data_IF_088933222897
#
_entry.id   IF_088933222897
#
_cell.length_a   1.000
_cell.length_b   1.000
_cell.length_c   1.000
_cell.angle_alpha   90.00
_cell.angle_beta   90.00
_cell.angle_gamma   90.00
#
_symmetry.space_group_name_H-M   'P 1'
#
loop_
_entity.id
_entity.type
_entity.pdbx_description
1 polymer ?
#
# COMPACT_ATOMS: atom_id res chain seq x y z
N UNK A 1 -7.65 -25.15 56.55
CA UNK A 1 -7.34 -23.52 55.89
C UNK A 1 -5.88 -23.88 55.45
N UNK A 2 -4.99 -24.00 56.12
CA UNK A 2 -3.76 -24.23 56.12
C UNK A 2 -3.11 -24.32 54.66
N UNK A 3 -3.35 -25.32 53.95
CA UNK A 3 -3.49 -26.20 52.45
C UNK A 3 -3.39 -24.84 51.30
N UNK A 4 -4.76 -24.09 51.42
CA UNK A 4 -4.98 -22.58 50.61
C UNK A 4 -4.49 -22.04 50.80
N UNK A 5 -3.49 -21.69 51.84
CA UNK A 5 -2.38 -20.62 51.76
C UNK A 5 -0.86 -20.76 51.61
N UNK A 6 -0.50 -22.09 51.20
CA UNK A 6 0.36 -22.75 50.73
C UNK A 6 0.67 -22.47 49.55
N UNK A 7 -0.64 -22.80 48.61
CA UNK A 7 -0.48 -22.70 46.74
C UNK A 7 -0.28 -21.19 46.90
N UNK A 8 -1.16 -19.95 47.43
CA UNK A 8 -1.10 -18.98 46.94
C UNK A 8 0.20 -18.07 47.11
N UNK A 9 1.19 -18.96 48.49
CA UNK A 9 2.44 -18.42 48.44
C UNK A 9 3.24 -18.93 47.39
N UNK A 10 3.09 -19.75 46.85
CA UNK A 10 3.95 -20.96 45.84
C UNK A 10 3.64 -19.76 44.42
N UNK A 11 2.63 -20.05 44.01
CA UNK A 11 2.01 -18.94 42.85
C UNK A 11 2.74 -17.58 42.66
N UNK A 12 2.80 -17.06 43.92
CA UNK A 12 3.39 -15.60 43.95
C UNK A 12 5.19 -15.94 43.61
N UNK A 13 5.40 -16.82 44.64
CA UNK A 13 6.86 -17.07 44.24
C UNK A 13 7.56 -17.73 42.48
N UNK A 14 6.51 -18.33 42.24
CA UNK A 14 6.68 -18.50 40.72
C UNK A 14 6.35 -16.91 39.42
N UNK A 15 5.69 -16.60 39.81
CA UNK A 15 5.25 -15.27 38.99
C UNK A 15 6.77 -14.16 39.71
N UNK A 16 7.31 -14.13 40.68
CA UNK A 16 8.69 -13.34 41.01
C UNK A 16 9.70 -13.57 40.18
N UNK A 17 9.94 -15.36 39.90
CA UNK A 17 10.91 -15.90 39.44
C UNK A 17 10.37 -15.71 37.93
N UNK A 18 9.44 -15.46 36.73
CA UNK A 18 8.92 -15.26 35.92
C UNK A 18 9.59 -13.36 35.28
N UNK A 19 9.11 -13.15 36.49
CA UNK A 19 9.35 -11.62 36.10
C UNK A 19 10.92 -11.25 36.12
N UNK A 20 11.79 -11.65 37.22
CA UNK A 20 13.17 -11.35 37.38
C UNK A 20 14.18 -12.37 35.91
N UNK A 21 13.81 -13.41 35.17
CA UNK A 21 14.13 -13.99 34.07
C UNK A 21 13.85 -12.97 32.85
N UNK A 22 12.55 -12.63 33.08
CA UNK A 22 11.94 -11.75 31.86
C UNK A 22 13.18 -10.62 31.90
N UNK A 23 13.31 -10.12 32.71
CA UNK A 23 13.85 -9.04 32.92
C UNK A 23 15.73 -8.68 32.64
N UNK A 24 16.04 -10.20 32.85
CA UNK A 24 17.51 -10.05 32.56
C UNK A 24 17.44 -10.55 31.33
N UNK A 25 16.74 -11.08 30.24
CA UNK A 25 16.70 -11.18 28.48
C UNK A 25 16.66 -10.38 27.59
N UNK A 26 15.86 -9.16 28.41
CA UNK A 26 15.92 -7.65 28.02
C UNK A 26 17.14 -6.99 27.97
N UNK A 27 17.67 -7.13 29.19
CA UNK A 27 19.36 -6.33 29.11
C UNK A 27 20.00 -7.56 28.36
N UNK A 28 20.53 -8.51 27.99
CA UNK A 28 21.63 -9.23 26.88
C UNK A 28 20.91 -8.14 25.29
N UNK A 29 19.89 -7.84 25.13
CA UNK A 29 19.96 -7.25 23.54
C UNK A 29 20.49 -5.88 23.54
N UNK A 30 20.17 -5.28 24.61
CA UNK A 30 20.66 -3.90 24.68
C UNK A 30 22.16 -3.63 23.92
N UNK A 31 23.10 -4.32 24.33
CA UNK A 31 24.89 -3.98 23.73
C UNK A 31 24.83 -4.61 22.89
N UNK A 32 24.70 -4.99 22.02
CA UNK A 32 25.44 -5.13 20.64
C UNK A 32 24.22 -4.69 19.43
N UNK A 33 24.15 -3.39 18.91
CA UNK A 33 24.85 -2.68 18.19
C UNK A 33 24.80 -1.34 18.31
N UNK A 34 25.95 -0.86 18.35
CA UNK A 34 26.70 0.23 18.10
C UNK A 34 28.15 0.10 17.61
N UNK A 35 28.48 0.08 16.29
CA UNK A 35 29.63 0.54 15.66
C UNK A 35 29.37 0.41 14.45
N UNK A 36 28.67 1.65 13.68
CA UNK A 36 29.12 1.62 12.66
C UNK A 36 28.46 2.99 11.65
N UNK A 37 29.11 4.08 12.09
CA UNK A 37 29.70 5.59 11.78
C UNK A 37 30.82 5.77 11.14
N UNK A 38 30.82 5.69 9.31
CA UNK A 38 32.19 6.49 8.83
C UNK A 38 32.05 7.19 8.16
N UNK A 39 31.97 8.94 8.28
CA UNK A 39 31.38 9.92 7.31
C UNK A 39 32.45 9.21 5.55
N UNK A 40 31.60 9.96 4.99
CA UNK A 40 32.48 10.70 3.71
C UNK A 40 31.73 12.01 3.40
N UNK A 41 32.59 12.48 3.00
CA UNK A 41 31.88 14.56 2.85
C UNK A 41 32.59 14.77 1.35
N UNK A 42 31.94 15.13 0.59
CA UNK A 42 32.47 16.11 -0.34
C UNK A 42 32.58 15.69 -1.56
N UNK A 43 32.28 15.93 -2.76
CA UNK A 43 32.09 17.27 -3.21
C UNK A 43 31.07 16.73 -4.71
N UNK A 44 30.52 18.38 -4.84
CA UNK A 44 29.86 19.34 -5.86
C UNK A 44 31.08 19.37 -7.11
N UNK A 45 30.55 19.33 -8.25
CA UNK A 45 31.36 19.66 -9.49
C UNK A 45 30.07 20.20 -10.00
N UNK A 46 29.50 21.08 -10.36
CA UNK A 46 28.48 21.68 -11.67
C UNK A 46 29.32 22.32 -12.79
N UNK A 47 29.66 21.86 -13.91
CA UNK A 47 30.39 22.29 -14.72
C UNK A 47 29.28 22.38 -16.25
N UNK A 48 28.48 23.82 -16.02
CA UNK A 48 27.92 24.14 -17.90
C UNK A 48 28.93 24.94 -18.57
N UNK A 49 28.82 24.19 -19.46
CA UNK A 49 30.39 24.29 -21.24
C UNK A 49 29.67 24.86 -21.97
N UNK A 50 29.21 26.18 -21.92
CA UNK A 50 28.88 26.78 -23.45
C UNK A 50 30.08 27.64 -24.03
N UNK A 51 30.76 26.67 -25.11
CA UNK A 51 31.73 27.69 -25.79
C UNK A 51 31.18 27.80 -26.76
N UNK A 52 31.56 29.48 -27.26
CA UNK A 52 32.05 29.76 -28.55
C UNK A 52 32.01 31.64 -28.32
N UNK A 53 33.62 31.83 -28.14
CA UNK A 53 34.04 32.92 -28.61
C UNK A 53 33.45 33.61 -30.08
N UNK A 54 33.37 34.66 -30.38
CA UNK A 54 34.08 35.74 -31.08
C UNK A 54 33.00 36.99 -31.66
N UNK A 55 33.97 37.59 -31.51
CA UNK A 55 34.02 39.32 -31.30
C UNK A 55 33.37 40.79 -32.38
N UNK A 56 33.06 41.49 -32.24
CA UNK A 56 32.99 42.41 -33.05
C UNK A 56 31.65 43.27 -33.35
N UNK A 57 31.23 44.24 -32.36
CA UNK A 57 30.64 45.53 -32.66
C UNK A 57 29.51 45.62 -33.83
N UNK A 58 27.96 45.72 -34.09
CA UNK A 58 27.62 47.00 -33.81
C UNK A 58 25.93 46.80 -33.75
N UNK A 59 25.19 48.13 -33.28
CA UNK A 59 24.13 48.49 -33.13
C UNK A 59 22.99 48.10 -34.14
N UNK A 60 22.45 46.70 -33.64
CA UNK A 60 20.82 46.72 -34.90
C UNK A 60 19.74 46.54 -33.52
N UNK A 61 18.37 46.87 -33.82
CA UNK A 61 17.54 46.73 -33.05
C UNK A 61 16.73 45.53 -34.08
N UNK A 62 16.40 44.85 -32.85
CA UNK A 62 15.10 43.72 -33.41
C UNK A 62 14.73 42.81 -31.84
N UNK A 63 13.30 43.39 -32.06
CA UNK A 63 12.90 42.08 -31.49
C UNK A 63 12.28 40.61 -32.03
N UNK A 64 13.06 39.76 -30.97
CA UNK A 64 12.29 38.67 -31.71
C UNK A 64 12.04 37.75 -30.51
N UNK A 65 10.73 37.71 -30.40
CA UNK A 65 9.95 36.93 -29.52
C UNK A 65 10.07 35.87 -29.84
N UNK A 66 10.75 34.89 -28.69
CA UNK A 66 10.49 33.51 -28.64
C UNK A 66 9.41 32.56 -28.16
N UNK A 67 8.91 32.67 -28.91
CA UNK A 67 8.06 31.70 -28.49
C UNK A 67 8.24 30.41 -28.83
N UNK A 68 7.99 29.89 -27.33
CA UNK A 68 8.28 27.92 -27.73
C UNK A 68 7.14 27.47 -28.74
N UNK A 69 7.95 27.12 -29.61
CA UNK A 69 7.52 25.50 -30.50
C UNK A 69 6.57 24.40 -29.25
N UNK A 70 5.50 24.73 -29.21
CA UNK A 70 4.60 23.62 -28.50
C UNK A 70 4.58 22.21 -29.83
N UNK A 71 5.89 21.11 -29.48
CA UNK A 71 5.84 19.94 -30.11
C UNK A 71 4.57 19.63 -29.25
N UNK A 72 3.53 19.28 -29.86
CA UNK A 72 2.27 18.30 -29.16
C UNK A 72 2.08 16.86 -29.96
N UNK A 73 3.49 16.16 -29.31
CA UNK A 73 2.99 14.78 -29.45
C UNK A 73 1.87 14.07 -29.09
N UNK A 74 1.02 13.38 -29.93
CA UNK A 74 0.10 12.53 -29.67
C UNK A 74 0.20 11.61 -28.94
N UNK A 75 0.18 11.48 -27.60
CA UNK A 75 0.41 10.21 -27.09
C UNK A 75 -0.72 10.10 -25.72
N UNK A 76 -1.60 10.78 -25.81
CA UNK A 76 -2.71 10.96 -25.11
C UNK A 76 -3.79 10.76 -25.40
N UNK A 77 -3.42 9.53 -26.37
CA UNK A 77 -4.98 8.92 -27.26
C UNK A 77 -5.19 7.88 -27.43
N UNK A 78 -3.97 6.87 -27.62
CA UNK A 78 -4.37 5.02 -28.07
C UNK A 78 -5.07 4.34 -27.16
N UNK A 79 -4.05 4.77 -26.11
CA UNK A 79 -4.49 4.33 -24.48
C UNK A 79 -6.25 3.79 -24.58
N UNK A 80 -7.24 5.09 -24.80
CA UNK A 80 -8.43 4.98 -24.42
C UNK A 80 -9.13 3.88 -25.81
N UNK A 81 -8.50 3.62 -26.68
CA UNK A 81 -8.83 2.90 -27.48
C UNK A 81 -9.75 1.42 -27.42
N UNK A 82 -8.83 0.79 -26.38
CA UNK A 82 -9.17 -0.19 -25.64
C UNK A 82 -10.13 -0.11 -25.04
N UNK A 83 -11.04 -1.25 -25.31
CA UNK A 83 -12.28 -1.65 -23.96
C UNK A 83 -11.42 -1.66 -22.24
N UNK A 84 -12.00 -0.92 -21.72
CA UNK A 84 -11.81 -0.65 -20.46
C UNK A 84 -10.98 -2.33 -19.54
N UNK A 85 -11.32 -3.55 -19.66
CA UNK A 85 -10.93 -4.95 -19.52
C UNK A 85 -9.18 -5.08 -19.99
N UNK A 86 -9.67 -4.41 -21.28
CA UNK A 86 -8.14 -4.74 -21.78
C UNK A 86 -7.01 -3.57 -21.56
N UNK A 87 -7.72 -2.68 -21.34
CA UNK A 87 -6.48 -1.69 -20.71
C UNK A 87 -5.84 -1.88 -19.16
N UNK A 88 -6.92 -2.62 -18.80
CA UNK A 88 -6.32 -3.18 -17.23
C UNK A 88 -5.51 -4.18 -16.98
N UNK A 89 -6.14 -5.16 -17.96
CA UNK A 89 -5.19 -6.70 -17.90
C UNK A 89 -3.96 -6.37 -18.95
N UNK A 90 -3.75 -5.21 -19.77
CA UNK A 90 -2.24 -4.90 -20.45
C UNK A 90 -1.80 -4.38 -19.45
N UNK A 91 -2.32 -3.46 -18.44
CA UNK A 91 -1.29 -2.55 -16.83
C UNK A 91 -1.07 -3.38 -16.43
N UNK A 92 -1.20 -4.71 -16.04
CA UNK A 92 -1.01 -5.51 -14.94
C UNK A 92 -0.71 -6.62 -15.53
N UNK A 93 -0.14 -6.99 -16.17
CA UNK A 93 -0.16 -8.49 -17.45
C UNK A 93 1.99 -8.01 -17.15
N UNK A 94 2.76 -6.91 -17.11
CA UNK A 94 3.75 -7.17 -17.00
C UNK A 94 4.41 -7.59 -15.06
N UNK A 95 3.53 -7.36 -14.56
CA UNK A 95 3.38 -7.68 -13.22
C UNK A 95 3.10 -9.14 -12.84
N UNK A 96 2.19 -9.47 -13.30
CA UNK A 96 1.08 -11.01 -13.24
C UNK A 96 1.08 -11.76 -14.05
N UNK A 97 2.10 -12.35 -14.67
CA UNK A 97 2.56 -13.55 -15.76
C UNK A 97 3.04 -14.99 -15.33
N UNK A 98 1.85 -15.73 -15.25
CA UNK A 98 0.52 -15.85 -16.26
C UNK A 98 -0.32 -14.44 -15.49
N UNK A 99 -1.12 -13.83 -16.10
CA UNK A 99 -2.43 -13.36 -16.03
C UNK A 99 -3.37 -14.40 -15.39
N UNK A 100 -4.40 -14.27 -14.47
CA UNK A 100 -5.34 -15.16 -14.11
C UNK A 100 -5.95 -15.37 -15.17
N UNK A 101 -6.13 -16.43 -14.87
CA UNK A 101 -7.82 -17.32 -16.08
C UNK A 101 -9.28 -16.50 -15.80
N UNK A 102 -10.21 -16.26 -16.50
CA UNK A 102 -11.43 -15.42 -15.45
C UNK A 102 -12.23 -16.77 -15.56
N UNK A 103 -13.05 -16.54 -14.54
CA UNK A 103 -13.50 -17.45 -13.73
C UNK A 103 -12.92 -18.54 -12.32
N UNK A 104 -11.29 -18.30 -12.60
CA UNK A 104 -10.77 -18.93 -11.59
C UNK A 104 -10.52 -18.13 -9.78
N UNK A 105 -10.40 -18.62 -9.09
CA UNK A 105 -10.16 -18.08 -7.79
C UNK A 105 -8.99 -16.80 -8.14
N UNK A 106 -8.44 -17.00 -8.13
CA UNK A 106 -7.19 -16.05 -8.44
C UNK A 106 -8.10 -14.69 -9.18
N UNK A 107 -8.96 -14.74 -10.05
CA UNK A 107 -9.34 -13.89 -11.38
C UNK A 107 -10.37 -13.05 -10.41
N UNK A 108 -11.18 -14.06 -9.36
CA UNK A 108 -12.01 -13.29 -8.32
C UNK A 108 -10.98 -12.20 -7.46
N UNK A 109 -10.25 -12.52 -7.03
CA UNK A 109 -9.23 -12.18 -6.17
C UNK A 109 -8.76 -10.75 -6.89
N UNK A 110 -8.62 -10.77 -8.19
CA UNK A 110 -7.72 -10.03 -8.80
C UNK A 110 -9.05 -8.78 -9.15
N UNK A 111 -9.94 -9.79 -9.38
CA UNK A 111 -11.46 -8.20 -9.54
C UNK A 111 -11.24 -7.29 -8.35
N UNK A 112 -11.37 -7.98 -7.25
CA UNK A 112 -11.73 -7.66 -5.76
C UNK A 112 -10.57 -6.52 -5.44
N UNK A 113 -9.28 -6.98 -5.70
CA UNK A 113 -8.12 -6.79 -5.10
C UNK A 113 -6.45 -6.23 -5.48
N UNK A 114 -7.21 -6.30 -7.61
CA UNK A 114 -5.91 -5.89 -8.30
C UNK A 114 -5.67 -4.52 -8.74
N UNK A 115 -6.27 -3.49 -8.17
CA UNK A 115 -5.82 -2.09 -7.95
C UNK A 115 -4.54 -1.75 -8.03
N UNK A 116 -3.98 -2.20 -6.92
CA UNK A 116 -2.65 -2.01 -6.92
C UNK A 116 -1.36 -2.54 -8.10
N UNK A 117 -2.28 -3.35 -8.48
CA UNK A 117 -1.11 -3.49 -9.89
C UNK A 117 -0.82 -2.71 -10.90
N UNK A 118 -1.91 -1.61 -10.94
CA UNK A 118 -1.42 -0.89 -12.23
C UNK A 118 -0.34 0.42 -11.85
N UNK A 119 -0.26 0.18 -10.38
CA UNK A 119 0.76 1.34 -9.80
C UNK A 119 2.10 1.39 -10.76
N UNK A 120 2.69 2.21 -11.07
CA UNK A 120 3.84 2.61 -11.97
C UNK A 120 5.01 3.30 -10.74
N UNK A 121 4.75 3.71 -9.89
CA UNK A 121 5.77 3.92 -8.99
C UNK A 121 6.89 2.76 -8.33
N UNK A 122 8.21 3.06 -9.03
CA UNK A 122 9.56 2.12 -9.38
C UNK A 122 10.05 1.74 -7.54
N UNK A 123 9.36 2.34 -6.91
CA UNK A 123 9.77 2.51 -5.31
C UNK A 123 8.61 1.50 -4.75
N UNK A 124 7.36 1.31 -5.23
CA UNK A 124 6.40 0.26 -5.23
C UNK A 124 6.73 -1.35 -5.55
N UNK A 125 7.03 -2.34 -4.58
CA UNK A 125 7.17 -3.41 -4.90
C UNK A 125 6.04 -4.44 -4.75
N UNK A 126 5.52 -4.70 -6.02
CA UNK A 126 4.01 -5.22 -6.52
C UNK A 126 4.34 -7.11 -6.25
N UNK A 127 3.61 -8.05 -5.49
CA UNK A 127 3.85 -9.55 -5.74
C UNK A 127 4.02 -10.04 -6.88
N UNK A 128 4.78 -11.17 -7.32
CA UNK A 128 4.20 -11.49 -8.57
C UNK A 128 3.14 -12.26 -8.84
N UNK A 129 1.88 -11.92 -8.09
CA UNK A 129 0.86 -13.44 -8.03
C UNK A 129 -0.31 -12.63 -6.70
N UNK A 130 -1.56 -12.82 -7.05
CA UNK A 130 -2.65 -12.24 -5.90
C UNK A 130 -3.10 -13.15 -4.72
N UNK A 131 -2.40 -14.09 -4.68
CA UNK A 131 -2.44 -14.97 -3.43
C UNK A 131 -1.00 -15.39 -3.08
N UNK A 132 -0.93 -15.27 -1.40
CA UNK A 132 0.52 -16.03 -1.09
C UNK A 132 -0.10 -17.32 -0.37
N UNK A 133 0.57 -18.66 -0.47
CA UNK A 133 0.51 -20.09 0.07
C UNK A 133 -0.24 -19.85 1.43
N UNK A 134 0.98 -19.35 1.89
CA UNK A 134 1.38 -19.31 3.39
C UNK A 134 2.49 -17.98 4.12
N UNK A 135 2.21 -18.18 5.40
CA UNK A 135 2.88 -17.17 6.46
C UNK A 135 4.46 -17.12 5.90
N UNK A 136 4.88 -17.93 5.55
CA UNK A 136 6.40 -17.87 4.82
C UNK A 136 6.84 -17.00 3.71
N UNK A 137 5.45 -17.21 2.63
CA UNK A 137 5.88 -16.86 1.34
C UNK A 137 5.33 -15.30 1.59
N UNK A 138 4.40 -14.75 2.10
CA UNK A 138 3.82 -13.54 2.89
C UNK A 138 5.42 -12.93 3.52
N UNK A 139 6.32 -13.44 4.60
CA UNK A 139 6.92 -12.74 4.99
C UNK A 139 8.07 -12.57 4.31
N UNK A 140 8.28 -13.56 3.25
CA UNK A 140 9.44 -13.44 2.29
C UNK A 140 9.14 -12.53 1.10
N UNK A 141 7.98 -12.41 0.58
CA UNK A 141 7.55 -10.74 0.22
C UNK A 141 7.81 -10.07 0.52
N UNK A 142 7.10 -9.87 2.13
CA UNK A 142 7.32 -8.21 2.94
C UNK A 142 9.04 -8.35 3.45
N UNK A 143 9.93 -9.05 3.65
CA UNK A 143 11.35 -9.19 3.46
C UNK A 143 11.70 -8.02 2.45
N UNK A 144 11.17 -7.77 1.30
CA UNK A 144 11.54 -7.25 0.64
C UNK A 144 11.06 -5.60 -0.09
N UNK A 145 9.82 -5.34 1.06
CA UNK A 145 9.40 -4.01 1.28
C UNK A 145 10.69 -3.27 1.69
N UNK A 146 10.08 -1.97 1.05
CA UNK A 146 11.21 -0.61 1.74
C UNK A 146 10.21 -0.30 2.52
N UNK A 147 10.07 -0.18 3.70
CA UNK A 147 9.04 0.23 4.39
C UNK A 147 8.92 1.42 4.96
N UNK A 148 7.93 2.21 5.42
CA UNK A 148 8.06 3.95 5.76
C UNK A 148 6.69 3.24 6.92
N UNK A 149 7.59 4.22 7.90
CA UNK A 149 5.91 4.82 9.30
C UNK A 149 4.93 5.62 9.02
N UNK A 150 3.89 5.45 9.09
CA UNK A 150 2.58 6.33 9.39
C UNK A 150 3.23 7.35 10.28
N UNK A 151 2.85 8.38 10.92
CA UNK A 151 3.12 9.41 11.64
C UNK A 151 1.70 8.91 12.53
N UNK A 152 0.75 9.30 12.23
CA UNK A 152 -0.53 8.91 12.84
C UNK A 152 -0.99 7.57 13.59
N UNK A 153 -0.39 7.20 14.68
CA UNK A 153 -0.65 5.80 14.89
C UNK A 153 0.66 4.81 15.55
N UNK A 154 0.65 3.82 16.40
CA UNK A 154 1.35 3.23 17.28
C UNK A 154 1.88 1.82 15.85
N UNK A 155 3.08 1.67 15.65
CA UNK A 155 3.32 0.04 15.11
C UNK A 155 2.48 0.30 13.25
N UNK A 156 1.81 1.31 12.89
CA UNK A 156 1.70 1.70 11.50
C UNK A 156 2.84 1.36 10.57
N UNK A 157 3.26 0.78 9.39
CA UNK A 157 3.65 0.55 8.37
C UNK A 157 2.85 0.18 7.67
N UNK A 158 3.65 0.51 6.07
CA UNK A 158 3.62 0.51 4.83
C UNK A 158 4.78 0.35 3.83
N UNK A 159 4.61 0.15 2.71
CA UNK A 159 5.22 0.29 1.67
C UNK A 159 5.72 2.03 1.49
N UNK A 160 7.36 2.31 1.41
CA UNK A 160 7.71 3.93 2.28
C UNK A 160 6.99 4.55 0.88
N UNK A 161 6.19 4.73 -0.11
CA UNK A 161 6.02 5.81 -1.14
C UNK A 161 4.36 5.85 -0.58
N UNK A 162 3.47 4.91 -0.39
CA UNK A 162 2.52 4.56 0.79
C UNK A 162 2.54 5.50 2.20
N UNK A 163 3.52 5.15 2.62
CA UNK A 163 3.42 5.66 3.87
C UNK A 163 3.92 7.21 3.59
N UNK A 164 4.21 7.67 2.98
CA UNK A 164 5.23 9.04 2.57
C UNK A 164 3.63 10.04 1.81
N UNK A 165 2.93 8.91 0.87
CA UNK A 165 1.52 9.74 0.60
C UNK A 165 0.34 9.63 1.43
N UNK A 166 0.46 8.88 2.40
CA UNK A 166 -0.30 8.98 3.56
C UNK A 166 -0.16 10.05 4.53
N UNK A 167 0.91 9.91 4.65
CA UNK A 167 1.48 11.02 5.57
C UNK A 167 1.73 12.59 5.26
N UNK A 168 1.94 12.50 3.98
CA UNK A 168 1.41 14.16 3.24
C UNK A 168 0.00 14.51 3.51
N UNK A 169 -1.04 13.15 3.04
CA UNK A 169 -2.56 13.76 3.03
C UNK A 169 -2.79 13.95 4.46
N UNK A 170 -1.88 13.02 5.97
CA UNK A 170 -2.41 13.43 6.76
C UNK A 170 -2.18 15.00 7.45
N UNK A 171 -0.59 15.49 6.93
CA UNK A 171 -0.67 16.78 7.39
C UNK A 171 -1.72 17.82 6.74
N UNK A 172 -2.11 17.80 5.56
CA UNK A 172 -3.08 18.68 4.83
C UNK A 172 -4.37 18.79 6.00
N UNK A 173 -4.55 17.22 6.01
CA UNK A 173 -6.47 17.60 6.92
C UNK A 173 -5.91 15.82 8.05
N UNK A 174 -6.16 16.45 9.56
CA UNK A 174 -6.17 14.91 10.28
C UNK A 174 -7.02 14.07 9.35
N UNK A 175 -6.31 12.87 9.26
CA UNK A 175 -7.14 11.29 9.19
C UNK A 175 -6.90 10.32 10.44
N UNK A 176 -7.62 9.69 11.16
CA UNK A 176 -7.31 9.32 11.75
C UNK A 176 -7.68 7.63 11.76
N UNK A 177 -6.41 6.97 11.77
CA UNK A 177 -6.69 5.22 11.99
C UNK A 177 -8.13 4.37 12.03
N UNK A 178 -8.57 3.82 11.66
CA UNK A 178 -9.32 2.98 11.94
C UNK A 178 -9.48 2.77 13.39
N UNK A 179 -8.64 1.86 13.78
CA UNK A 179 -8.07 1.07 15.35
C UNK A 179 -7.81 2.46 15.94
N UNK A 180 -6.99 3.51 15.97
CA UNK A 180 -6.16 4.14 16.21
C UNK A 180 -4.80 3.72 16.77
N UNK A 181 -4.46 2.39 16.55
CA UNK A 181 -3.46 1.76 16.96
C UNK A 181 -2.46 1.45 16.26
N UNK A 182 -2.73 1.28 15.01
CA UNK A 182 -1.92 1.04 13.80
C UNK A 182 -1.82 -0.77 13.45
N UNK A 183 -1.73 -1.75 14.08
CA UNK A 183 -1.27 -3.32 14.15
C UNK A 183 -2.62 -3.48 13.80
N UNK A 184 -3.73 -3.15 13.51
CA UNK A 184 -4.32 -4.04 12.49
C UNK A 184 -5.04 -3.11 11.13
N UNK A 185 -4.52 -2.06 11.10
CA UNK A 185 -4.83 -0.93 10.16
C UNK A 185 -3.98 -0.90 8.94
N UNK A 186 -2.71 -0.95 9.20
CA UNK A 186 -1.65 -1.07 8.27
C UNK A 186 -1.21 -1.98 7.50
N UNK A 187 0.14 -2.82 7.26
CA UNK A 187 0.85 -4.31 6.72
C UNK A 187 0.65 -5.15 7.91
N UNK A 188 -0.78 -5.91 7.40
CA UNK A 188 -0.75 -6.98 8.01
C UNK A 188 0.06 -8.63 7.99
N UNK A 189 0.46 -9.74 8.99
CA UNK A 189 1.20 -10.61 8.63
C UNK A 189 -0.26 -11.91 7.88
N UNK A 190 0.01 -12.69 7.55
CA UNK A 190 -0.73 -13.89 6.50
C UNK A 190 -1.57 -14.49 8.02
N UNK A 191 -1.11 -14.72 9.28
CA UNK A 191 -1.35 -15.03 10.57
C UNK A 191 -2.83 -13.36 10.89
N UNK A 192 -2.43 -12.88 10.66
CA UNK A 192 -3.82 -11.79 10.68
C UNK A 192 -4.66 -11.93 10.37
N UNK A 193 -4.56 -11.75 8.91
CA UNK A 193 -4.91 -12.02 7.82
C UNK A 193 -6.42 -12.98 8.13
N UNK A 194 -5.64 -14.21 8.47
CA UNK A 194 -6.57 -15.94 8.63
C UNK A 194 -7.21 -16.00 9.50
N UNK A 195 -6.67 -14.79 11.05
CA UNK A 195 -7.43 -14.65 12.62
C UNK A 195 -8.72 -13.85 11.89
N UNK A 196 -8.55 -12.60 10.96
CA UNK A 196 -9.99 -11.74 10.56
C UNK A 196 -10.81 -13.05 9.59
N UNK A 197 -10.20 -13.73 8.83
CA UNK A 197 -11.13 -14.42 8.03
C UNK A 197 -12.30 -15.62 8.76
N UNK A 198 -10.86 -16.18 9.81
CA UNK A 198 -12.19 -17.08 11.03
C UNK A 198 -12.97 -15.97 11.75
N UNK A 199 -12.98 -15.17 11.74
CA UNK A 199 -13.70 -14.02 12.68
C UNK A 199 -14.65 -13.91 12.06
N UNK A 200 -15.21 -13.59 10.70
CA UNK A 200 -16.11 -13.63 9.64
C UNK A 200 -16.70 -14.47 8.47
N UNK A 201 -16.19 -15.44 8.26
CA UNK A 201 -15.91 -16.81 7.23
C UNK A 201 -15.43 -17.88 7.80
N UNK A 202 -15.36 -19.31 6.85
CA UNK A 202 -15.19 -20.45 7.36
C UNK A 202 -14.22 -21.00 6.37
N UNK A 203 -13.83 -22.35 6.62
CA UNK A 203 -13.57 -22.91 4.69
C UNK A 203 -14.32 -23.24 4.03
N UNK A 204 -16.16 -23.59 4.47
CA UNK A 204 -17.06 -23.76 3.61
C UNK A 204 -16.92 -22.33 2.49
N UNK A 205 -17.03 -21.54 3.26
CA UNK A 205 -17.52 -20.15 2.51
C UNK A 205 -15.96 -19.85 1.76
N UNK A 206 -14.66 -20.16 2.47
CA UNK A 206 -13.63 -19.95 1.07
C UNK A 206 -13.70 -20.87 -0.12
N UNK A 207 -14.71 -22.09 0.10
CA UNK A 207 -14.47 -22.94 -0.92
C UNK A 207 -15.90 -22.54 -1.99
N UNK A 208 -16.83 -21.98 -1.21
CA UNK A 208 -18.00 -21.56 -2.20
C UNK A 208 -16.98 -20.17 -3.35
N UNK A 209 -16.53 -19.07 -2.25
CA UNK A 209 -15.96 -18.18 -3.18
C UNK A 209 -14.69 -18.66 -4.07
N UNK A 210 -14.10 -19.92 -4.27
CA UNK A 210 -12.90 -20.42 -4.80
C UNK A 210 -14.18 -20.89 -6.35
N UNK A 211 -15.55 -21.45 -6.10
CA UNK A 211 -16.13 -21.44 -7.35
C UNK A 211 -17.05 -20.90 -7.46
N UNK A 212 -16.67 -19.46 -7.28
CA UNK A 212 -16.88 -17.92 -7.45
C UNK A 212 -18.80 -17.41 -6.87
N UNK A 213 -18.91 -18.21 -6.24
CA UNK A 213 -20.12 -18.08 -5.52
C UNK A 213 -19.61 -17.21 -3.86
N UNK A 214 -20.95 -16.60 -3.38
CA UNK A 214 -20.81 -15.98 -1.95
C UNK A 214 -19.63 -14.77 -1.89
N UNK A 215 -19.36 -14.42 -3.31
CA UNK A 215 -17.85 -13.64 -3.27
C UNK A 215 -18.12 -12.14 -2.80
N UNK A 216 -19.50 -11.45 -2.01
CA UNK A 216 -20.13 -10.61 -1.36
C UNK A 216 -19.39 -10.18 0.09
N UNK A 217 -18.59 -12.01 0.46
CA UNK A 217 -17.92 -11.92 1.80
C UNK A 217 -16.31 -11.39 1.91
N UNK A 218 -16.43 -11.09 0.45
CA UNK A 218 -14.78 -10.34 -0.18
C UNK A 218 -14.82 -9.05 -0.28
N UNK A 219 -15.96 -8.33 0.32
CA UNK A 219 -16.20 -6.96 0.74
C UNK A 219 -16.33 -6.70 2.38
N UNK A 220 -15.94 -7.71 3.25
CA UNK A 220 -15.97 -7.80 4.85
C UNK A 220 -14.68 -8.37 4.70
N UNK A 221 -14.09 -9.33 4.42
CA UNK A 221 -12.94 -9.58 4.61
C UNK A 221 -12.34 -10.50 3.72
N UNK A 222 -10.70 -10.29 3.44
CA UNK A 222 -10.20 -11.05 2.53
C UNK A 222 -9.55 -12.33 2.86
N UNK A 223 -9.72 -13.65 1.84
CA UNK A 223 -8.84 -14.52 2.04
C UNK A 223 -7.64 -14.91 2.33
N UNK A 224 -7.30 -15.54 3.68
CA UNK A 224 -5.73 -16.08 3.39
C UNK A 224 -5.05 -15.52 2.83
N UNK A 225 -4.04 -15.02 2.74
CA UNK A 225 -3.14 -14.68 1.40
C UNK A 225 -3.23 -13.61 0.42
N UNK A 226 -4.54 -12.78 0.44
CA UNK A 226 -4.97 -12.25 -0.74
C UNK A 226 -5.26 -10.88 -0.01
N UNK A 227 -5.40 -10.54 0.93
CA UNK A 227 -5.26 -9.26 1.32
C UNK A 227 -4.52 -8.07 1.05
N UNK A 228 -4.90 -7.00 0.60
CA UNK A 228 -3.87 -5.56 -0.17
C UNK A 228 -3.05 -5.01 1.11
N UNK A 229 -3.81 -5.48 2.83
CA UNK A 229 -2.64 -5.33 3.65
C UNK A 229 -1.62 -5.74 3.26
N UNK A 230 -0.85 -7.54 3.55
CA UNK A 230 0.11 -8.19 2.83
C UNK A 230 0.75 -7.44 2.35
N UNK A 231 0.49 -6.26 1.00
CA UNK A 231 1.05 -5.54 0.25
C UNK A 231 1.43 -5.06 0.79
N UNK A 232 1.74 -4.54 1.95
CA UNK A 232 1.84 -2.85 2.31
C UNK A 232 1.70 -1.48 1.94
N UNK A 233 0.14 -2.30 1.05
CA UNK A 233 -0.39 -1.01 0.10
C UNK A 233 -1.66 -0.64 0.61
N UNK A 234 -2.20 -1.21 1.61
CA UNK A 234 -3.68 -0.78 2.05
C UNK A 234 -3.55 0.14 3.74
N UNK A 235 -4.41 0.72 3.84
CA UNK A 235 -4.75 1.08 5.50
C UNK A 235 -6.40 1.44 5.79
N UNK A 236 -6.57 0.63 6.69
CA UNK A 236 -8.10 0.98 7.31
C UNK A 236 -7.77 2.54 8.43
N UNK A 237 -8.86 3.29 7.53
CA UNK A 237 -8.89 4.81 8.26
C UNK A 237 -10.56 4.92 8.92
N UNK A 238 -10.46 6.28 9.57
CA UNK A 238 -11.98 6.58 9.74
C UNK A 238 -12.30 7.93 8.83
N UNK A 239 -12.53 7.66 7.60
CA UNK A 239 -12.88 9.16 6.92
C UNK A 239 -14.40 9.66 7.08
N UNK A 240 -14.25 10.63 7.49
CA UNK A 240 -15.79 11.20 7.95
C UNK A 240 -16.41 12.78 7.18
N UNK A 241 -15.19 13.13 6.44
CA UNK A 241 -15.15 14.40 5.77
C UNK A 241 -14.40 14.34 4.50
N UNK A 242 -15.47 15.00 3.50
CA UNK A 242 -14.76 15.16 2.29
C UNK A 242 -13.52 15.86 2.01
N UNK A 243 -13.14 16.49 3.15
CA UNK A 243 -11.47 17.30 2.82
C UNK A 243 -10.98 16.45 3.00
N UNK A 244 -10.91 14.94 3.61
CA UNK A 244 -9.90 13.75 4.15
C UNK A 244 -10.15 13.19 2.45
N UNK A 245 -11.42 12.59 2.30
CA UNK A 245 -11.26 11.93 0.83
C UNK A 245 -10.41 12.77 -0.12
N UNK A 246 -10.81 13.91 -0.31
CA UNK A 246 -9.55 14.86 -1.72
C UNK A 246 -8.06 14.81 -1.24
N UNK A 247 -7.56 14.75 0.18
CA UNK A 247 -6.36 14.78 0.33
C UNK A 247 -5.73 13.53 0.21
N UNK A 248 -6.68 12.60 0.55
CA UNK A 248 -6.20 11.19 0.26
C UNK A 248 -6.15 10.74 -1.49
N UNK A 249 -7.16 11.06 -2.04
CA UNK A 249 -7.37 10.80 -3.66
C UNK A 249 -5.92 11.81 -4.28
N UNK A 250 -5.90 13.03 -4.19
CA UNK A 250 -4.97 13.62 -4.29
C UNK A 250 -3.18 13.37 -4.29
N UNK A 251 -3.06 12.10 -3.30
CA UNK A 251 -2.21 12.12 -2.94
C UNK A 251 -2.24 10.30 -3.14
N UNK A 252 -2.90 9.97 -4.00
CA UNK A 252 -3.00 8.04 -4.74
C UNK A 252 -3.50 7.48 -4.23
N UNK A 253 -4.57 7.77 -3.20
CA UNK A 253 -5.52 6.67 -1.86
C UNK A 253 -6.17 6.66 -2.54
N UNK A 254 -7.45 5.82 -2.93
CA UNK A 254 -8.29 5.73 -3.37
C UNK A 254 -9.40 4.38 -2.48
N UNK A 255 -10.52 4.18 -2.60
CA UNK A 255 -11.95 3.30 -2.16
C UNK A 255 -11.24 2.15 -3.13
N UNK A 256 -11.06 1.04 -3.06
CA UNK A 256 -11.18 0.10 -4.75
C UNK A 256 -11.94 -1.19 -4.45
N UNK A 257 -12.37 -1.59 -2.98
CA UNK A 257 -12.60 -2.75 -2.75
C UNK A 257 -14.56 -2.15 -2.63
N UNK A 258 -15.67 -2.77 -3.05
CA UNK A 258 -16.21 -1.76 -2.83
C UNK A 258 -17.50 -2.81 -1.66
N UNK A 259 -18.23 -1.46 -0.94
CA UNK A 259 -18.73 -1.36 0.47
C UNK A 259 -17.80 -1.31 1.72
N UNK A 260 -16.45 -1.80 1.84
CA UNK A 260 -15.29 -1.74 2.55
C UNK A 260 -14.71 -0.04 2.84
N UNK A 261 -16.02 0.47 3.76
CA UNK A 261 -15.97 2.01 3.52
C UNK A 261 -14.17 1.90 4.28
N UNK A 262 -14.16 2.02 5.68
CA UNK A 262 -13.16 2.04 5.99
C UNK A 262 -11.53 1.99 5.42
N UNK A 263 -11.75 1.10 3.98
CA UNK A 263 -10.50 0.61 3.49
C UNK A 263 -9.69 1.19 2.38
N UNK A 264 -8.77 1.76 2.26
CA UNK A 264 -8.15 2.49 1.37
C UNK A 264 -6.85 1.91 0.39
N UNK A 265 -6.45 2.09 -0.39
CA UNK A 265 -5.60 1.61 -1.09
C UNK A 265 -4.70 2.20 -1.93
N UNK A 266 -3.68 2.74 -1.65
CA UNK A 266 -2.58 3.15 -2.37
C UNK A 266 -2.37 3.06 -3.82
N UNK A 267 -2.83 3.60 -4.91
CA UNK A 267 -2.64 3.10 -6.13
C UNK A 267 -1.79 3.76 -6.72
N UNK A 268 -1.29 5.31 -6.59
CA UNK A 268 -0.02 5.84 -6.13
C UNK A 268 -0.29 6.31 -7.97
N UNK A 269 -1.11 6.54 -8.64
CA UNK A 269 -1.43 7.49 -10.07
C UNK A 269 -2.37 8.56 -9.57
N UNK A 270 -2.43 9.46 -10.17
CA UNK A 270 -3.61 10.00 -9.88
C UNK A 270 -5.37 10.23 -10.67
N UNK A 271 -5.75 10.66 -9.48
CA UNK A 271 -7.40 10.30 -9.92
C UNK A 271 -7.96 10.41 -11.08
N UNK A 272 -7.23 11.73 -12.40
CA UNK A 272 -7.54 11.39 -13.52
C UNK A 272 -6.86 10.28 -14.42
N UNK A 273 -6.27 9.81 -13.81
CA UNK A 273 -5.68 8.71 -14.81
C UNK A 273 -6.24 7.17 -14.45
N UNK A 274 -6.80 6.80 -13.52
CA UNK A 274 -7.26 5.76 -13.04
C UNK A 274 -8.26 5.50 -14.03
N UNK A 275 -8.75 5.84 -15.20
CA UNK A 275 -9.87 5.51 -16.73
C UNK A 275 -8.68 5.17 -17.69
N UNK A 276 -7.50 5.70 -17.57
CA UNK A 276 -6.71 5.23 -18.75
C UNK A 276 -6.28 3.68 -18.61
N UNK A 277 -6.23 3.21 -17.13
CA UNK A 277 -6.05 1.48 -16.87
C UNK A 277 -7.31 1.12 -16.69
N UNK A 278 -8.48 1.79 -17.18
CA UNK A 278 -9.63 1.01 -17.12
C UNK A 278 -10.20 0.93 -16.13
N UNK A 279 -10.18 1.64 -14.70
CA UNK A 279 -10.98 1.30 -13.80
C UNK A 279 -12.07 2.05 -13.66
N UNK A 280 -13.02 2.01 -12.51
CA UNK A 280 -14.40 2.39 -12.92
C UNK A 280 -14.89 3.11 -11.67
N UNK A 281 -15.20 4.47 -12.25
CA UNK A 281 -15.84 5.15 -10.97
C UNK A 281 -17.13 4.66 -11.02
N UNK A 282 -17.55 3.89 -9.43
CA UNK A 282 -19.06 4.04 -9.11
C UNK A 282 -19.09 4.65 -7.66
N UNK A 283 -20.46 5.12 -7.66
CA UNK A 283 -20.83 6.04 -6.58
C UNK A 283 -21.75 4.89 -5.42
N UNK A 284 -21.54 4.31 -4.33
CA UNK A 284 -22.90 3.93 -3.59
C UNK A 284 -22.82 4.75 -2.24
N UNK A 285 -24.19 4.68 -2.02
CA UNK A 285 -24.01 5.10 -0.89
C UNK A 285 -23.96 6.56 -0.38
N UNK A 286 -23.14 7.61 -1.37
CA UNK A 286 -22.12 8.67 -1.21
C UNK A 286 -20.79 8.66 -1.38
N UNK A 287 -20.25 7.46 -1.13
CA UNK A 287 -18.66 6.76 -1.24
C UNK A 287 -18.64 6.68 -2.88
N UNK A 288 -17.52 6.90 -2.88
CA UNK A 288 -16.78 6.95 -4.01
C UNK A 288 -16.12 5.50 -4.09
N UNK A 289 -15.92 4.73 -5.33
CA UNK A 289 -15.10 3.53 -5.41
C UNK A 289 -14.45 3.82 -6.87
N UNK A 290 -12.93 3.60 -6.69
CA UNK A 290 -12.47 2.77 -8.22
C UNK A 290 -12.10 1.11 -8.23
N UNK A 291 -13.72 0.67 -9.19
CA UNK A 291 -13.69 -0.65 -9.09
C UNK A 291 -12.02 -0.82 -10.61
N UNK A 292 -12.15 -2.59 -10.47
CA UNK A 292 -11.03 -3.11 -11.57
C UNK A 292 -12.65 -3.53 -12.57
N UNK A 293 -11.98 -3.46 -14.15
CA UNK A 293 -12.89 -3.14 -14.82
C UNK A 293 -13.08 -4.96 -15.25
N UNK A 294 -12.75 -6.01 -14.77
CA UNK A 294 -12.81 -7.21 -14.89
C UNK A 294 -13.95 -7.71 -14.04
#
# INVERSE_FOLDING_TARGET
MIVKLSQKLWKRILFFCFVTIFSLIIFSVATVNNAANLSITESVEVSDNCDTSDSINQTYTKNHNCLPSISSSPVITQNRILPPQERFLSAVTPRLSPVPIPQTFEYILLRQYGSPFINSNNQVNLPGKVIFSNAQETQAFQSTLIKGKVNSGNACVLQKSAADAFNAANQQVRIPLKSGNGGGDCTRTYQTTLRFWRKYANDRTLELVRQGKETRILAVVAPPGSSQHLWGLAIDLRVSKQSQRRALNEHGWFQTVENDTPHWTYVGVAEAKLPEFGLRKKLVRGVTYWLTPI
#
